data_IF_439873091138
#
_entry.id   IF_439873091138
#
_cell.length_a   1.000
_cell.length_b   1.000
_cell.length_c   1.000
_cell.angle_alpha   90.00
_cell.angle_beta   90.00
_cell.angle_gamma   90.00
#
_symmetry.space_group_name_H-M   'P 1'
#
loop_
_entity.id
_entity.type
_entity.pdbx_description
1 polymer ?
#
# COMPACT_ATOMS: atom_id res chain seq x y z
N UNK A 1 -19.20 -3.58 36.60
CA UNK A 1 -18.04 -3.07 35.55
C UNK A 1 -16.83 -3.12 36.02
N UNK A 2 -16.84 -2.30 36.94
CA UNK A 2 -15.35 -2.22 37.29
C UNK A 2 -14.78 -3.41 38.59
N UNK A 3 -15.89 -3.30 39.06
CA UNK A 3 -15.40 -4.76 40.84
C UNK A 3 -15.20 -5.95 39.77
N UNK A 4 -15.99 -6.13 38.83
CA UNK A 4 -16.27 -7.53 37.73
C UNK A 4 -14.51 -7.28 37.29
N UNK A 5 -14.48 -6.51 36.57
CA UNK A 5 -12.86 -5.87 35.72
C UNK A 5 -11.83 -6.17 36.84
N UNK A 6 -11.62 -6.14 38.16
CA UNK A 6 -11.09 -6.27 39.08
C UNK A 6 -10.59 -7.17 39.70
N UNK A 7 -11.66 -8.12 39.98
CA UNK A 7 -11.86 -9.72 40.04
C UNK A 7 -11.08 -10.36 39.03
N UNK A 8 -11.43 -10.39 37.74
CA UNK A 8 -10.86 -11.22 36.56
C UNK A 8 -9.35 -10.48 36.11
N UNK A 9 -8.85 -9.59 36.36
CA UNK A 9 -7.60 -8.80 36.14
C UNK A 9 -6.49 -10.23 36.56
N UNK A 10 -6.50 -10.65 37.84
CA UNK A 10 -5.64 -11.08 38.19
C UNK A 10 -5.21 -12.77 37.26
N UNK A 11 -6.46 -12.98 36.67
CA UNK A 11 -6.47 -14.63 35.99
C UNK A 11 -5.98 -14.11 34.42
N UNK A 12 -6.41 -12.43 34.17
CA UNK A 12 -6.08 -12.38 32.81
C UNK A 12 -4.42 -12.72 32.85
N UNK A 13 -4.09 -12.16 33.72
CA UNK A 13 -2.46 -11.65 33.65
C UNK A 13 -1.81 -12.86 33.90
N UNK A 14 -2.20 -13.81 34.89
CA UNK A 14 -1.71 -15.47 34.68
C UNK A 14 -2.14 -16.22 33.41
N UNK A 15 -3.09 -15.82 32.49
CA UNK A 15 -3.19 -16.35 30.82
C UNK A 15 -2.49 -15.81 30.66
N UNK A 16 -2.24 -14.73 30.60
CA UNK A 16 -0.96 -13.93 29.51
C UNK A 16 0.61 -14.36 29.92
N UNK A 17 0.84 -14.38 31.18
CA UNK A 17 2.28 -14.93 31.44
C UNK A 17 2.35 -16.63 31.03
N UNK A 18 1.37 -17.22 31.37
CA UNK A 18 1.22 -18.52 30.41
C UNK A 18 1.43 -18.45 28.65
N UNK A 19 1.15 -17.65 28.00
CA UNK A 19 0.97 -17.63 27.07
C UNK A 19 2.18 -17.04 26.47
N UNK A 20 2.70 -16.01 27.07
CA UNK A 20 4.41 -16.00 26.96
C UNK A 20 5.62 -16.93 27.10
N UNK A 21 5.11 -17.78 27.71
CA UNK A 21 5.45 -18.98 28.35
C UNK A 21 5.73 -19.53 27.24
N UNK A 22 4.30 -20.40 27.14
CA UNK A 22 3.82 -20.71 25.83
C UNK A 22 4.75 -20.86 24.63
N UNK A 23 4.63 -19.42 24.05
CA UNK A 23 5.53 -18.71 22.86
C UNK A 23 6.55 -19.07 22.75
N UNK A 24 7.21 -18.84 23.77
CA UNK A 24 8.35 -18.52 24.47
C UNK A 24 9.06 -20.25 24.03
N UNK A 25 8.25 -21.53 24.49
CA UNK A 25 8.81 -22.72 24.68
C UNK A 25 8.20 -22.86 22.68
N UNK A 26 7.65 -22.64 22.23
CA UNK A 26 7.09 -22.77 21.13
C UNK A 26 8.22 -22.20 20.10
N UNK A 27 8.88 -21.36 20.57
CA UNK A 27 9.77 -20.41 19.87
C UNK A 27 10.98 -21.14 19.72
N UNK A 28 11.40 -21.57 21.04
CA UNK A 28 12.67 -22.84 21.12
C UNK A 28 12.84 -23.53 20.76
N UNK A 29 10.90 -24.49 20.37
CA UNK A 29 11.34 -25.58 19.38
C UNK A 29 11.27 -25.62 18.08
N UNK A 30 10.69 -24.10 17.89
CA UNK A 30 10.66 -23.79 16.16
C UNK A 30 12.14 -23.32 15.63
N UNK A 31 12.96 -22.75 16.88
CA UNK A 31 14.56 -22.91 16.91
C UNK A 31 15.32 -24.28 16.68
N UNK A 32 14.87 -24.62 17.49
CA UNK A 32 15.90 -26.34 17.32
C UNK A 32 15.54 -27.37 16.10
N UNK A 33 14.05 -27.19 15.49
CA UNK A 33 13.26 -28.05 14.83
C UNK A 33 12.94 -27.37 13.76
N UNK A 34 12.82 -26.13 13.67
CA UNK A 34 12.65 -25.31 12.28
C UNK A 34 12.95 -25.58 10.89
N UNK A 35 12.71 -25.12 9.98
CA UNK A 35 13.31 -25.60 8.45
C UNK A 35 14.55 -24.72 8.56
N UNK A 36 15.07 -25.10 7.57
CA UNK A 36 16.63 -23.71 6.94
C UNK A 36 15.99 -22.77 6.80
N UNK A 37 14.72 -22.11 6.16
CA UNK A 37 14.46 -21.51 5.53
C UNK A 37 12.87 -20.64 6.01
N UNK A 38 12.73 -19.80 5.99
CA UNK A 38 11.04 -19.24 6.18
C UNK A 38 10.33 -18.01 5.62
N UNK A 39 9.67 -18.23 4.68
CA UNK A 39 8.68 -16.55 4.68
C UNK A 39 8.02 -16.35 5.38
N UNK A 40 7.36 -15.37 6.18
CA UNK A 40 6.40 -14.86 7.27
C UNK A 40 5.91 -13.74 6.66
N UNK A 41 4.63 -13.60 6.66
CA UNK A 41 4.16 -12.23 6.13
C UNK A 41 3.65 -11.76 7.58
N UNK A 42 3.78 -10.39 8.21
CA UNK A 42 3.85 -9.80 9.41
C UNK A 42 3.30 -8.65 8.54
N UNK A 43 1.94 -8.23 9.25
CA UNK A 43 1.48 -7.26 9.42
C UNK A 43 2.51 -5.77 9.61
N UNK A 44 3.29 -5.38 8.55
CA UNK A 44 3.97 -3.98 9.08
C UNK A 44 2.89 -3.19 9.53
N UNK A 45 3.54 -2.49 10.61
CA UNK A 45 2.73 -0.92 11.17
C UNK A 45 2.05 -0.49 10.45
N UNK A 46 2.46 -0.13 8.90
CA UNK A 46 1.81 0.56 8.45
C UNK A 46 0.41 -0.31 7.64
N UNK A 47 -0.07 -1.27 7.89
CA UNK A 47 -0.68 -2.25 7.41
C UNK A 47 -0.46 -3.10 6.13
N UNK A 48 0.41 -2.75 5.71
CA UNK A 48 0.94 -3.44 4.65
C UNK A 48 1.69 -4.91 5.09
N UNK A 49 1.24 -5.58 4.37
CA UNK A 49 1.92 -6.99 4.58
C UNK A 49 3.61 -7.28 4.41
N UNK A 50 4.85 -7.17 5.35
CA UNK A 50 5.98 -7.33 4.84
C UNK A 50 6.31 -8.88 5.03
N UNK A 51 7.29 -8.99 3.39
CA UNK A 51 7.77 -10.23 3.90
C UNK A 51 9.02 -10.60 3.88
N UNK A 52 8.83 -10.84 4.97
CA UNK A 52 10.51 -11.25 5.96
C UNK A 52 11.11 -12.66 5.40
N UNK A 53 11.69 -12.74 4.79
CA UNK A 53 12.86 -14.26 4.82
C UNK A 53 13.21 -14.41 6.18
N UNK A 54 13.74 -15.14 6.76
CA UNK A 54 14.16 -15.64 7.70
C UNK A 54 15.04 -17.20 7.11
N UNK A 55 16.58 -16.99 7.83
CA UNK A 55 17.28 -17.80 7.89
C UNK A 55 17.17 -18.79 9.18
N UNK A 56 17.67 -19.76 9.50
CA UNK A 56 18.19 -20.60 10.39
C UNK A 56 19.30 -19.59 11.45
N UNK A 57 19.81 -18.96 10.43
CA UNK A 57 21.04 -18.49 10.86
C UNK A 57 20.49 -17.04 11.74
N UNK A 58 19.87 -16.36 11.59
CA UNK A 58 19.25 -15.21 12.03
C UNK A 58 18.59 -15.21 13.23
N UNK A 59 18.19 -16.83 13.40
CA UNK A 59 17.19 -17.01 14.82
C UNK A 59 18.44 -17.12 16.04
N UNK A 60 19.80 -17.25 15.37
CA UNK A 60 20.55 -18.23 16.36
C UNK A 60 21.36 -16.88 16.87
N UNK A 61 21.05 -15.29 16.89
CA UNK A 61 21.81 -14.18 17.71
C UNK A 61 21.21 -12.73 17.44
N UNK A 62 20.66 -12.09 16.55
CA UNK A 62 19.98 -11.54 16.14
C UNK A 62 18.54 -10.90 16.64
N UNK A 63 17.51 -11.85 16.58
CA UNK A 63 15.98 -11.61 16.86
C UNK A 63 16.34 -11.85 18.56
N UNK A 64 15.94 -10.85 19.43
CA UNK A 64 15.38 -11.01 20.76
C UNK A 64 13.53 -10.62 20.48
N UNK A 65 12.82 -11.73 20.15
CA UNK A 65 11.45 -11.69 20.36
C UNK A 65 11.07 -11.45 22.14
N UNK A 66 10.65 -10.29 22.39
CA UNK A 66 10.29 -9.80 23.37
C UNK A 66 8.52 -9.74 23.53
N UNK A 67 7.76 -10.54 23.86
CA UNK A 67 6.59 -11.18 24.08
C UNK A 67 6.54 -9.71 25.42
N UNK A 68 5.63 -9.39 25.32
CA UNK A 68 4.69 -7.97 26.55
C UNK A 68 3.68 -8.30 27.22
N UNK A 69 3.63 -8.85 28.54
CA UNK A 69 2.24 -9.27 29.29
C UNK A 69 2.00 -7.19 29.56
N UNK A 70 0.38 -7.49 29.53
CA UNK A 70 -0.02 -6.41 29.34
C UNK A 70 -0.86 -5.75 28.38
N UNK A 71 -0.90 -6.49 26.92
CA UNK A 71 -1.43 -5.96 25.96
C UNK A 71 -2.70 -6.58 26.07
N UNK A 72 -3.12 -7.81 26.86
CA UNK A 72 -4.29 -8.54 26.33
C UNK A 72 -5.62 -8.06 27.48
N UNK A 73 -5.37 -6.76 28.39
CA UNK A 73 -6.73 -5.86 28.73
C UNK A 73 -7.53 -5.38 27.79
N UNK A 74 -8.79 -5.72 27.23
CA UNK A 74 -9.35 -5.33 26.56
C UNK A 74 -9.87 -3.72 27.29
N UNK A 75 -8.77 -3.53 26.54
CA UNK A 75 -9.77 -1.21 26.72
C UNK A 75 -10.65 -1.05 25.96
N UNK A 76 -11.75 -1.31 27.36
CA UNK A 76 -13.22 -0.92 26.50
C UNK A 76 -13.20 0.27 25.93
N UNK A 77 -14.19 0.52 24.84
CA UNK A 77 -14.27 1.31 23.79
C UNK A 77 -14.23 2.63 24.52
N UNK A 78 -14.93 2.82 25.81
CA UNK A 78 -15.09 3.71 26.50
C UNK A 78 -13.62 4.24 27.25
N UNK A 79 -12.96 3.21 27.43
CA UNK A 79 -11.47 3.70 27.58
C UNK A 79 -11.06 4.51 26.56
N UNK A 80 -11.04 3.69 25.51
CA UNK A 80 -10.62 4.37 24.43
C UNK A 80 -10.70 5.93 23.79
N UNK A 81 -12.21 5.91 23.98
CA UNK A 81 -12.35 7.65 23.46
C UNK A 81 -11.88 7.97 24.75
N UNK A 82 -12.31 7.86 25.97
CA UNK A 82 -11.56 8.88 27.15
C UNK A 82 -9.94 9.42 27.07
N UNK A 83 -9.52 8.60 26.54
CA UNK A 83 -7.98 8.27 25.89
C UNK A 83 -7.57 9.14 24.93
N UNK A 84 -8.24 8.71 23.61
CA UNK A 84 -8.33 9.91 22.70
C UNK A 84 -8.49 11.44 22.61
N UNK A 85 -9.51 11.41 23.69
CA UNK A 85 -10.18 12.34 24.29
C UNK A 85 -8.84 13.44 24.73
N UNK A 86 -8.56 12.71 25.66
CA UNK A 86 -7.73 12.80 26.21
C UNK A 86 -6.32 13.85 25.91
N UNK A 87 -5.71 12.92 24.73
CA UNK A 87 -4.83 12.93 23.61
C UNK A 87 -5.06 14.62 23.29
N UNK A 88 -6.62 14.38 22.67
CA UNK A 88 -6.70 15.78 22.09
C UNK A 88 -7.00 17.17 22.48
N UNK A 89 -7.27 17.44 24.06
CA UNK A 89 -7.28 17.71 24.84
C UNK A 89 -5.98 18.33 25.49
N UNK A 90 -5.07 17.63 25.38
CA UNK A 90 -3.52 18.21 25.30
C UNK A 90 -3.03 18.62 24.31
N UNK A 91 -3.53 18.00 23.57
CA UNK A 91 -3.24 18.69 21.91
C UNK A 91 -1.58 18.06 21.22
N UNK A 92 -1.70 16.61 21.61
CA UNK A 92 -0.89 15.51 21.07
C UNK A 92 -1.46 14.89 19.92
N UNK A 93 -2.97 15.61 19.81
CA UNK A 93 -3.80 14.49 18.53
C UNK A 93 -4.35 15.39 17.26
N UNK A 94 -3.94 15.62 16.48
CA UNK A 94 -3.96 16.58 15.57
C UNK A 94 -5.21 15.68 14.87
N UNK A 95 -7.25 16.16 15.16
CA UNK A 95 -8.07 15.69 14.32
C UNK A 95 -7.75 16.49 12.73
N UNK A 96 -7.20 17.35 12.53
CA UNK A 96 -7.40 18.40 11.52
C UNK A 96 -6.67 17.29 10.24
N UNK A 97 -5.56 16.44 10.84
CA UNK A 97 -4.92 15.88 10.51
C UNK A 97 -5.83 14.39 9.33
N UNK A 98 -5.67 14.39 7.98
CA UNK A 98 -6.98 13.03 7.69
C UNK A 98 -6.07 11.60 7.75
N UNK A 99 -4.78 11.14 7.99
CA UNK A 99 -4.06 10.20 8.44
C UNK A 99 -4.00 10.05 10.07
N UNK A 100 -4.72 10.83 10.68
CA UNK A 100 -4.71 10.99 12.46
C UNK A 100 -6.30 10.50 12.78
N UNK A 101 -7.04 11.23 11.81
CA UNK A 101 -8.15 10.94 11.68
C UNK A 101 -9.10 9.31 11.36
N UNK A 102 -8.16 9.32 10.23
CA UNK A 102 -8.45 8.15 9.80
C UNK A 102 -8.15 6.52 10.75
N UNK A 103 -6.85 6.66 11.14
CA UNK A 103 -7.20 5.77 12.23
C UNK A 103 -7.82 5.74 13.31
N UNK A 104 -8.18 6.87 14.20
CA UNK A 104 -9.48 6.98 15.06
C UNK A 104 -10.28 6.21 14.38
N UNK A 105 -10.65 6.41 13.36
CA UNK A 105 -12.05 5.62 12.33
C UNK A 105 -11.74 4.44 12.58
N UNK A 106 -10.33 3.95 12.25
CA UNK A 106 -10.25 2.73 12.26
C UNK A 106 -10.86 1.56 13.46
N UNK A 107 -9.95 2.21 14.28
CA UNK A 107 -9.94 2.09 15.70
C UNK A 107 -11.31 1.73 16.50
N UNK A 108 -12.45 2.80 15.90
CA UNK A 108 -13.75 2.46 16.44
C UNK A 108 -14.59 1.76 15.37
N UNK A 109 -13.79 1.37 14.42
CA UNK A 109 -14.62 0.09 13.56
C UNK A 109 -15.67 1.16 12.45
N UNK A 110 -15.85 2.47 12.53
CA UNK A 110 -16.24 3.64 11.48
C UNK A 110 -15.43 4.05 10.55
N UNK A 111 -14.85 3.11 9.83
CA UNK A 111 -14.21 3.66 8.63
C UNK A 111 -14.86 4.11 7.42
N UNK A 112 -16.50 3.31 7.38
CA UNK A 112 -17.42 3.71 6.34
C UNK A 112 -17.59 5.31 6.37
N UNK A 113 -17.48 6.39 7.50
CA UNK A 113 -17.51 7.83 7.74
C UNK A 113 -16.85 8.54 7.04
N UNK A 114 -15.97 8.08 6.24
CA UNK A 114 -15.00 8.58 5.44
C UNK A 114 -14.34 7.83 4.07
N UNK A 115 -14.88 7.32 3.28
CA UNK A 115 -14.75 6.43 2.37
C UNK A 115 -13.73 7.06 1.41
N UNK A 116 -13.44 8.39 1.24
CA UNK A 116 -12.61 9.25 0.36
C UNK A 116 -11.29 8.82 0.37
N UNK A 117 -11.02 8.93 2.18
CA UNK A 117 -9.64 9.33 2.50
C UNK A 117 -8.75 7.88 1.78
N UNK A 118 -9.57 6.72 2.27
CA UNK A 118 -9.10 5.45 1.81
C UNK A 118 -9.19 4.69 0.03
N UNK A 119 -9.57 5.50 -0.17
CA UNK A 119 -9.95 5.94 -2.28
C UNK A 119 -8.48 7.03 -2.41
N UNK A 120 -8.49 7.73 -1.65
CA UNK A 120 -7.09 8.95 -2.22
C UNK A 120 -5.69 7.89 -1.70
N UNK A 121 -5.68 7.46 -1.12
CA UNK A 121 -4.99 6.49 -0.34
C UNK A 121 -4.62 5.33 -1.31
N UNK A 122 -5.48 4.71 -1.79
CA UNK A 122 -5.75 3.87 -2.71
C UNK A 122 -4.26 3.85 -4.04
N UNK A 123 -4.93 5.14 -4.16
CA UNK A 123 -5.03 5.87 -5.87
C UNK A 123 -3.08 6.20 -5.63
N UNK A 124 -2.71 6.74 -4.36
CA UNK A 124 -1.33 7.17 -4.56
C UNK A 124 -0.59 5.98 -4.17
N UNK A 125 -1.22 5.11 -3.62
CA UNK A 125 -0.10 3.74 -3.48
C UNK A 125 -0.41 3.18 -5.02
N UNK A 126 -1.06 3.14 -5.95
CA UNK A 126 -1.17 2.74 -7.40
C UNK A 126 -0.10 3.84 -8.10
N UNK A 127 0.10 4.58 -7.32
CA UNK A 127 1.02 5.80 -8.35
C UNK A 127 2.20 5.46 -7.92
N UNK A 128 2.41 4.81 -6.52
CA UNK A 128 3.61 4.67 -6.27
C UNK A 128 4.58 3.00 -6.66
N UNK A 129 3.06 2.33 -7.64
CA UNK A 129 3.66 1.14 -7.96
C UNK A 129 3.98 1.30 -8.99
N UNK A 130 3.36 2.56 -9.86
CA UNK A 130 3.99 2.92 -10.95
C UNK A 130 5.03 3.83 -11.45
N UNK A 131 5.31 4.17 -10.27
CA UNK A 131 6.71 4.60 -10.28
C UNK A 131 7.84 3.63 -10.15
N UNK A 132 7.62 2.58 -9.31
CA UNK A 132 8.40 1.41 -9.14
C UNK A 132 8.45 0.42 -10.75
N UNK A 133 7.50 0.78 -11.22
CA UNK A 133 7.30 -0.17 -12.54
C UNK A 133 8.37 0.28 -13.27
N UNK A 134 8.49 1.73 -13.82
CA UNK A 134 9.22 2.47 -14.67
C UNK A 134 10.58 2.20 -14.46
N UNK A 135 11.23 2.00 -13.21
CA UNK A 135 12.63 1.69 -13.15
C UNK A 135 12.74 0.57 -13.41
N UNK A 136 11.94 -0.32 -13.52
CA UNK A 136 11.73 -1.88 -14.41
C UNK A 136 11.60 -1.64 -16.08
N UNK A 137 11.45 -0.73 -16.45
CA UNK A 137 11.20 -0.31 -17.69
C UNK A 137 9.96 -0.96 -18.23
N UNK A 138 9.10 -1.36 -17.02
CA UNK A 138 7.48 -2.03 -17.57
C UNK A 138 6.62 -1.00 -18.23
N UNK A 139 5.78 -1.40 -18.85
CA UNK A 139 4.72 -0.35 -19.47
C UNK A 139 3.85 0.14 -18.61
N UNK A 140 4.09 0.89 -18.11
CA UNK A 140 2.96 1.47 -16.97
C UNK A 140 2.29 2.82 -18.02
N UNK A 141 1.02 2.08 -18.10
CA UNK A 141 -0.18 2.83 -18.89
C UNK A 141 -0.10 4.66 -18.91
N UNK A 142 -0.83 5.14 -18.13
CA UNK A 142 -0.89 6.61 -17.89
C UNK A 142 0.12 7.09 -17.02
N UNK A 143 1.33 7.57 -17.77
CA UNK A 143 2.19 8.13 -15.96
C UNK A 143 1.84 8.20 -14.87
N UNK A 144 2.16 8.15 -13.56
CA UNK A 144 1.33 9.47 -12.33
C UNK A 144 1.50 10.53 -12.56
N UNK A 145 0.57 11.11 -12.16
CA UNK A 145 0.12 12.77 -12.43
C UNK A 145 -0.87 13.21 -11.05
N UNK A 146 -0.57 14.33 -11.01
CA UNK A 146 -1.29 14.78 -9.51
C UNK A 146 -2.56 15.27 -10.61
N UNK A 147 -3.56 15.32 -9.62
CA UNK A 147 -5.21 15.66 -10.55
C UNK A 147 -5.51 16.98 -9.21
N UNK A 148 -5.22 18.07 -9.28
CA UNK A 148 -5.37 19.42 -8.54
C UNK A 148 -7.12 19.05 -8.25
N UNK A 149 -7.37 19.28 -7.02
CA UNK A 149 -8.38 19.85 -6.45
C UNK A 149 -9.85 18.72 -6.67
N UNK A 150 -8.97 17.58 -6.70
CA UNK A 150 -9.82 15.59 -6.96
C UNK A 150 -8.81 15.31 -5.61
N UNK A 151 -7.63 15.15 -5.89
CA UNK A 151 -7.19 14.49 -4.94
C UNK A 151 -6.91 14.84 -3.83
N UNK A 152 -6.77 14.00 -2.04
CA UNK A 152 -6.46 14.91 -1.15
C UNK A 152 -4.93 14.89 -0.92
N UNK A 153 -4.52 15.68 -0.76
CA UNK A 153 -3.28 16.51 -1.39
C UNK A 153 -2.21 16.02 0.03
N UNK A 154 -2.97 16.17 0.53
CA UNK A 154 -2.27 16.25 2.54
C UNK A 154 -1.91 14.45 2.38
N UNK A 155 -3.33 13.39 1.94
CA UNK A 155 -2.96 11.94 2.07
C UNK A 155 -2.16 11.83 0.79
N UNK A 156 -2.29 12.13 -0.15
CA UNK A 156 -1.42 11.47 -1.14
C UNK A 156 0.13 12.17 -0.87
N UNK A 157 0.13 13.25 -0.45
CA UNK A 157 1.68 13.30 -0.19
C UNK A 157 2.32 12.82 1.25
N UNK A 158 1.78 12.63 1.84
CA UNK A 158 1.59 11.93 3.20
C UNK A 158 2.54 10.45 2.64
N UNK A 159 1.92 9.72 1.57
CA UNK A 159 2.11 8.71 1.33
C UNK A 159 3.23 8.29 0.25
N UNK A 160 3.71 9.60 -0.69
CA UNK A 160 4.70 9.96 -1.42
C UNK A 160 5.97 9.88 -0.55
N UNK A 161 5.82 10.76 0.53
CA UNK A 161 7.21 10.84 1.69
C UNK A 161 7.25 9.06 2.63
N UNK A 162 6.31 8.57 2.53
CA UNK A 162 6.45 6.99 3.24
C UNK A 162 7.44 6.28 2.34
N UNK A 163 7.10 6.18 0.46
CA UNK A 163 8.02 5.56 -0.24
C UNK A 163 9.30 6.10 -0.06
N UNK A 164 9.57 7.63 -0.33
CA UNK A 164 10.98 8.23 -0.30
C UNK A 164 11.85 7.60 0.62
N UNK A 165 11.22 7.46 2.38
CA UNK A 165 11.94 6.74 3.47
C UNK A 165 12.16 5.17 3.50
N UNK A 166 11.67 4.72 2.42
CA UNK A 166 12.02 3.43 2.07
C UNK A 166 13.61 3.38 1.53
N UNK A 167 14.45 1.65 2.23
CA UNK A 167 15.62 1.58 1.89
C UNK A 167 15.80 0.97 -0.06
N UNK A 168 14.44 0.85 -0.56
CA UNK A 168 14.52 0.65 -1.82
C UNK A 168 14.33 2.15 -2.46
N UNK A 169 13.84 3.29 -2.18
CA UNK A 169 14.26 4.83 -2.42
C UNK A 169 15.11 5.09 -2.39
N UNK A 170 15.96 4.65 -1.57
CA UNK A 170 17.36 5.32 -1.25
C UNK A 170 18.06 4.60 -2.01
N UNK A 171 18.20 3.22 -2.79
CA UNK A 171 18.99 2.74 -3.50
C UNK A 171 18.85 2.96 -5.25
N UNK A 172 17.58 3.84 -5.31
CA UNK A 172 17.28 4.15 -6.53
C UNK A 172 17.62 5.49 -6.67
N UNK A 173 18.10 6.20 -5.54
CA UNK A 173 18.35 7.37 -5.63
C UNK A 173 19.89 7.34 -5.96
N UNK A 174 20.49 6.40 -5.05
CA UNK A 174 21.82 6.14 -5.59
C UNK A 174 22.35 5.93 -6.75
N UNK A 175 21.28 4.69 -7.11
CA UNK A 175 21.65 3.93 -8.21
C UNK A 175 21.88 5.31 -9.64
N UNK A 176 20.74 6.11 -9.60
CA UNK A 176 20.71 7.97 -9.98
C UNK A 176 21.27 8.52 -10.16
N UNK A 177 22.45 8.55 -9.06
CA UNK A 177 23.73 9.35 -9.12
C UNK A 177 24.78 8.68 -9.58
N UNK A 178 24.58 7.38 -9.78
CA UNK A 178 26.03 6.41 -10.39
C UNK A 178 25.52 6.37 -11.89
N UNK A 179 24.27 6.89 -11.92
CA UNK A 179 24.12 7.42 -13.88
C UNK A 179 22.99 5.99 -14.21
N UNK A 180 22.43 5.41 -13.45
CA UNK A 180 21.43 4.52 -14.03
C UNK A 180 20.42 5.31 -14.64
N UNK A 181 20.34 5.57 -16.01
CA UNK A 181 19.27 5.88 -16.50
C UNK A 181 17.73 5.73 -16.27
N UNK A 182 17.14 4.47 -15.93
CA UNK A 182 15.98 4.05 -15.31
C UNK A 182 15.94 4.78 -13.89
N UNK A 183 16.76 4.31 -13.29
CA UNK A 183 16.81 5.58 -11.63
C UNK A 183 16.43 7.24 -12.33
N UNK A 184 17.59 7.62 -12.58
CA UNK A 184 17.54 8.81 -13.11
C UNK A 184 16.21 9.97 -13.59
N UNK A 185 15.09 8.81 -14.73
CA UNK A 185 13.93 8.95 -14.93
C UNK A 185 13.08 8.86 -14.07
N UNK A 186 13.42 7.82 -13.09
CA UNK A 186 11.87 8.14 -11.57
C UNK A 186 12.63 9.03 -10.90
N UNK A 187 13.62 8.90 -10.44
CA UNK A 187 13.86 10.37 -9.35
C UNK A 187 13.28 11.42 -10.00
N UNK A 188 13.88 12.16 -11.28
CA UNK A 188 13.13 13.20 -11.92
C UNK A 188 11.72 13.12 -11.76
N UNK A 189 10.86 12.58 -12.36
CA UNK A 189 9.40 12.30 -12.47
C UNK A 189 9.03 12.24 -11.31
N UNK A 190 9.42 11.84 -10.21
CA UNK A 190 8.91 11.55 -9.09
C UNK A 190 9.01 12.88 -8.23
N UNK A 191 10.24 13.74 -7.86
CA UNK A 191 10.09 14.60 -8.07
C UNK A 191 9.41 16.00 -8.34
N UNK A 192 9.29 15.98 -9.62
CA UNK A 192 8.31 16.93 -10.08
C UNK A 192 6.83 16.57 -9.91
N UNK A 193 6.32 14.79 -9.81
CA UNK A 193 4.97 14.77 -9.13
C UNK A 193 4.91 15.59 -7.75
N UNK A 194 5.80 15.26 -6.95
CA UNK A 194 5.87 15.99 -5.11
C UNK A 194 5.77 17.40 -5.39
N UNK A 195 6.77 17.89 -6.68
CA UNK A 195 6.61 19.74 -6.79
C UNK A 195 5.01 19.82 -7.22
N UNK A 196 4.06 19.35 -7.85
CA UNK A 196 3.04 19.54 -8.31
C UNK A 196 1.80 19.61 -6.73
N UNK A 197 2.19 18.09 -6.10
CA UNK A 197 1.13 18.27 -5.06
C UNK A 197 1.53 19.22 -3.77
N UNK A 198 3.05 19.80 -4.06
CA UNK A 198 3.08 21.03 -2.94
C UNK A 198 2.51 22.09 -3.40
N UNK A 199 2.19 22.59 -4.64
CA UNK A 199 2.37 23.69 -5.43
C UNK A 199 1.62 23.79 -6.31
N UNK A 200 0.08 23.16 -6.13
CA UNK A 200 -1.29 23.37 -7.74
C UNK A 200 -1.15 24.62 -8.36
N UNK A 201 -0.81 25.79 -7.67
CA UNK A 201 -1.22 26.97 -8.35
C UNK A 201 -0.35 27.40 -9.16
N UNK A 202 0.93 27.02 -9.06
CA UNK A 202 2.24 27.12 -10.17
C UNK A 202 2.24 26.67 -10.99
N UNK A 203 1.38 25.96 -12.21
CA UNK A 203 1.76 25.11 -13.64
C UNK A 203 0.91 25.48 -14.77
N UNK A 204 1.55 26.29 -15.56
CA UNK A 204 0.79 26.08 -17.14
C UNK A 204 1.46 24.79 -17.39
N UNK A 205 0.81 23.95 -18.23
CA UNK A 205 1.08 23.07 -19.55
C UNK A 205 2.37 23.01 -20.33
N UNK A 206 3.07 22.31 -20.31
CA UNK A 206 4.81 22.06 -20.81
C UNK A 206 5.80 22.53 -20.13
N UNK A 207 6.38 20.99 -19.60
CA UNK A 207 8.15 21.04 -19.51
C UNK A 207 7.72 19.93 -20.18
N UNK A 208 8.81 19.61 -21.04
CA UNK A 208 9.51 18.63 -21.88
C UNK A 208 10.83 18.42 -20.70
N UNK A 209 10.75 16.67 -20.52
CA UNK A 209 12.13 15.80 -19.98
C UNK A 209 12.90 16.39 -20.48
N UNK A 210 14.48 16.72 -19.92
CA UNK A 210 15.45 16.65 -21.03
C UNK A 210 15.69 15.48 -21.92
N UNK A 211 16.09 16.11 -22.81
CA UNK A 211 16.57 16.07 -24.52
C UNK A 211 17.48 14.73 -24.58
N UNK A 212 17.90 14.17 -23.98
CA UNK A 212 18.95 13.37 -23.38
C UNK A 212 18.23 11.93 -22.50
N UNK A 213 17.33 11.74 -21.98
CA UNK A 213 16.38 11.05 -21.44
C UNK A 213 15.52 10.43 -22.42
N UNK A 214 15.02 11.12 -23.30
CA UNK A 214 13.92 11.27 -24.46
C UNK A 214 14.15 9.94 -25.33
N UNK A 215 15.12 9.51 -26.00
CA UNK A 215 15.81 8.98 -27.21
C UNK A 215 16.21 7.31 -26.69
N UNK A 216 15.52 7.27 -25.95
CA UNK A 216 15.21 5.35 -25.82
C UNK A 216 13.72 4.93 -25.08
N UNK A 217 13.21 5.69 -24.06
CA UNK A 217 12.30 4.90 -23.38
C UNK A 217 10.76 5.10 -24.86
N UNK A 218 10.88 6.23 -25.34
CA UNK A 218 10.13 6.48 -26.69
C UNK A 218 10.30 5.46 -27.94
N UNK A 219 11.48 4.58 -28.25
CA UNK A 219 12.03 3.27 -28.48
C UNK A 219 11.60 2.10 -28.74
N UNK A 220 11.25 2.15 -27.01
CA UNK A 220 10.54 0.72 -26.74
C UNK A 220 9.45 0.68 -27.17
N UNK A 221 8.72 1.92 -27.47
CA UNK A 221 7.20 1.98 -27.97
C UNK A 221 7.25 1.56 -29.26
N UNK A 222 8.06 1.55 -29.78
CA UNK A 222 7.95 1.64 -31.67
C UNK A 222 8.53 0.35 -32.13
N UNK A 223 8.34 -0.87 -31.66
CA UNK A 223 8.05 -2.20 -31.61
C UNK A 223 7.10 -2.30 -32.18
N UNK A 224 6.26 -1.91 -33.41
CA UNK A 224 5.22 -2.51 -33.79
C UNK A 224 5.25 -4.10 -34.25
N UNK A 225 3.97 -4.69 -33.99
CA UNK A 225 4.29 -6.39 -34.34
C UNK A 225 4.40 -6.65 -35.99
N UNK A 226 5.62 -7.12 -36.70
CA UNK A 226 5.45 -7.30 -38.05
C UNK A 226 4.60 -8.72 -38.37
N UNK A 227 3.58 -8.49 -38.79
CA UNK A 227 2.79 -9.26 -38.88
C UNK A 227 2.11 -8.65 -40.49
N UNK A 228 1.91 -9.97 -41.39
CA UNK A 228 1.61 -9.49 -42.52
C UNK A 228 0.16 -8.89 -42.48
N UNK A 229 0.12 -7.85 -43.11
CA UNK A 229 -1.64 -6.67 -43.28
C UNK A 229 -2.18 -7.41 -44.51
N UNK A 230 -2.55 -8.25 -44.35
CA UNK A 230 -3.86 -8.67 -45.26
C UNK A 230 -4.27 -7.28 -45.51
N UNK A 231 -4.59 -6.65 -46.52
CA UNK A 231 -5.72 -6.21 -47.12
C UNK A 231 -7.16 -6.04 -46.96
N UNK A 232 -8.20 -6.10 -46.09
CA UNK A 232 -9.35 -5.93 -46.53
C UNK A 232 -9.92 -5.13 -47.43
N UNK A 233 -10.41 -5.07 -49.05
CA UNK A 233 -11.12 -4.62 -49.45
C UNK A 233 -12.77 -4.40 -49.03
N UNK A 234 -13.46 -2.90 -49.20
CA UNK A 234 -14.99 -3.33 -48.58
C UNK A 234 -15.50 -3.65 -50.13
N UNK A 235 -16.93 -4.14 -50.30
CA UNK A 235 -17.60 -4.79 -51.23
C UNK A 235 -18.59 -5.25 -51.00
N UNK A 236 -19.93 -5.07 -51.04
CA UNK A 236 -20.73 -5.68 -51.49
C UNK A 236 -21.73 -6.73 -50.87
N UNK A 237 -22.75 -6.62 -50.05
CA UNK A 237 -24.41 -6.91 -49.74
C UNK A 237 -24.73 -8.43 -50.15
N UNK A 238 -25.28 -8.83 -49.36
CA UNK A 238 -26.30 -9.68 -49.82
C UNK A 238 -27.17 -10.34 -48.70
N UNK A 239 -28.06 -9.87 -47.84
CA UNK A 239 -29.49 -10.34 -47.74
C UNK A 239 -29.38 -11.84 -47.56
N UNK A 240 -30.13 -12.41 -46.23
CA UNK A 240 -30.93 -12.92 -45.93
C UNK A 240 -31.84 -13.21 -44.55
N UNK A 241 -33.00 -12.73 -44.55
CA UNK A 241 -33.79 -13.24 -43.59
C UNK A 241 -34.28 -14.97 -43.30
N UNK A 242 -34.10 -15.06 -41.52
CA UNK A 242 -34.68 -15.67 -41.04
C UNK A 242 -34.96 -16.01 -39.13
N UNK A 243 -36.08 -15.10 -39.23
CA UNK A 243 -36.69 -15.81 -37.79
C UNK A 243 -35.92 -16.01 -36.77
N UNK A 244 -36.73 -15.37 -35.54
CA UNK A 244 -36.15 -16.24 -34.38
C UNK A 244 -36.90 -17.34 -33.28
N UNK A 245 -36.09 -17.92 -32.73
CA UNK A 245 -36.37 -19.36 -32.28
C UNK A 245 -36.79 -19.07 -30.66
N UNK A 246 -37.85 -19.89 -30.58
CA UNK A 246 -38.76 -19.36 -29.28
C UNK A 246 -38.27 -19.81 -27.90
N UNK A 247 -38.31 -19.40 -26.95
CA UNK A 247 -37.76 -19.79 -25.21
C UNK A 247 -39.16 -20.72 -25.39
N UNK A 248 -38.56 -22.15 -24.59
CA UNK A 248 -39.60 -22.81 -23.72
C UNK A 248 -38.69 -23.46 -22.40
N UNK A 249 -39.49 -22.84 -21.28
CA UNK A 249 -38.52 -23.60 -19.98
C UNK A 249 -39.64 -24.86 -19.63
N UNK A 250 -39.00 -25.65 -18.93
CA UNK A 250 -39.71 -26.72 -18.37
C UNK A 250 -39.98 -26.55 -17.10
N UNK A 251 -41.78 -26.62 -16.65
CA UNK A 251 -42.35 -26.69 -15.38
C UNK A 251 -41.26 -27.58 -14.72
N UNK A 252 -41.92 -27.43 -13.29
CA UNK A 252 -41.55 -28.33 -12.21
C UNK A 252 -42.85 -29.65 -12.62
N UNK A 253 -42.41 -30.97 -12.14
CA UNK A 253 -43.35 -31.64 -11.72
C UNK A 253 -42.43 -32.21 -10.25
#
# INVERSE_FOLDING_TARGET
AEKQQKSVAPQIELTEISDEELARQQMYIFREYGFSEHISLMPGEDNQWTIEKYSNADLTGRFNVRVESGSAMPKSNAQMRSTIEGLHKMGFLDVSNPSTLRHILITFGMRDLMPQIDVDLRDAQRENDRFMALTRGEPTGRPPGHRPGIDNDQVHLAEHIRLAKTDAFIELERAAEQGDQGAQLFVFLWYDHIKQTLNPSKWPWRRRPPRSLTRRALTAHRVAPEGPRKRFSPAKAMSRNSKPEKYSSPRSG
#
